data_IF_323922458856
#
_entry.id   IF_323922458856
#
_cell.length_a   1.000
_cell.length_b   1.000
_cell.length_c   1.000
_cell.angle_alpha   90.00
_cell.angle_beta   90.00
_cell.angle_gamma   90.00
#
_symmetry.space_group_name_H-M   'P 1'
#
loop_
_entity.id
_entity.type
_entity.pdbx_description
1 polymer ?
#
# COMPACT_ATOMS: atom_id res chain seq x y z
N UNK A 1 22.95 -25.62 -7.87
CA UNK A 1 23.37 -24.08 -8.15
C UNK A 1 23.13 -23.58 -6.67
N UNK A 2 24.19 -22.97 -6.79
CA UNK A 2 24.80 -22.19 -5.97
C UNK A 2 23.55 -21.05 -5.41
N UNK A 3 23.75 -21.06 -3.59
CA UNK A 3 22.68 -19.94 -3.02
C UNK A 3 23.56 -18.62 -2.91
N UNK A 4 24.33 -18.04 -3.71
CA UNK A 4 25.21 -17.07 -4.15
C UNK A 4 24.72 -16.58 -5.08
N UNK A 5 24.68 -17.77 -6.39
CA UNK A 5 23.98 -17.24 -7.96
C UNK A 5 22.59 -17.22 -7.62
N UNK A 6 21.85 -17.67 -7.13
CA UNK A 6 20.51 -17.18 -6.90
C UNK A 6 20.02 -15.89 -6.83
N UNK A 7 20.94 -15.53 -5.22
CA UNK A 7 20.82 -13.92 -4.90
C UNK A 7 21.86 -12.99 -5.92
N UNK A 8 22.62 -13.46 -6.69
CA UNK A 8 23.03 -12.60 -7.86
C UNK A 8 21.94 -12.29 -9.02
N UNK A 9 21.19 -13.11 -9.32
CA UNK A 9 20.60 -13.05 -10.09
C UNK A 9 19.17 -12.37 -10.18
N UNK A 10 19.00 -12.39 -8.44
CA UNK A 10 17.72 -11.39 -8.03
C UNK A 10 18.15 -10.29 -8.18
N UNK A 11 19.83 -9.53 -7.69
CA UNK A 11 20.10 -8.41 -7.85
C UNK A 11 20.24 -7.73 -8.91
N UNK A 12 20.03 -8.17 -10.27
CA UNK A 12 20.75 -7.86 -11.45
C UNK A 12 19.39 -7.27 -12.19
N UNK A 13 17.99 -7.27 -11.41
CA UNK A 13 16.63 -6.56 -11.85
C UNK A 13 16.49 -5.41 -11.19
N UNK A 14 17.88 -4.10 -10.63
CA UNK A 14 17.35 -2.98 -10.26
C UNK A 14 17.46 -2.35 -11.19
N UNK A 15 15.52 -2.19 -11.92
CA UNK A 15 15.03 -1.30 -12.75
C UNK A 15 15.84 0.12 -12.16
N UNK A 16 16.92 0.97 -13.44
CA UNK A 16 17.24 1.96 -12.87
C UNK A 16 16.37 3.27 -12.64
N UNK A 17 15.74 2.95 -10.96
CA UNK A 17 16.02 4.25 -10.87
C UNK A 17 17.09 5.01 -10.67
N UNK A 18 16.99 5.93 -11.67
CA UNK A 18 18.08 7.06 -11.44
C UNK A 18 18.31 7.39 -10.29
N UNK A 19 19.32 6.99 -9.45
CA UNK A 19 20.27 7.24 -8.37
C UNK A 19 20.93 8.52 -9.25
N UNK A 20 20.10 9.45 -9.18
CA UNK A 20 21.05 10.96 -9.35
C UNK A 20 21.42 10.77 -7.44
N UNK A 21 22.84 10.83 -7.07
CA UNK A 21 23.04 11.08 -5.65
C UNK A 21 22.99 12.38 -5.00
N UNK A 22 21.87 12.41 -4.39
CA UNK A 22 21.18 13.43 -4.27
C UNK A 22 22.90 13.77 -3.33
N UNK A 23 23.36 15.07 -3.35
CA UNK A 23 24.01 15.81 -2.40
C UNK A 23 23.00 16.25 -1.44
N UNK A 24 22.80 15.57 0.05
CA UNK A 24 22.58 15.51 0.97
C UNK A 24 22.77 17.01 1.34
N UNK A 25 22.28 18.16 1.37
CA UNK A 25 23.11 19.34 1.47
C UNK A 25 23.44 19.36 3.24
N UNK A 26 24.10 20.16 3.50
CA UNK A 26 24.89 19.87 4.53
C UNK A 26 23.85 20.72 6.25
N UNK A 27 23.03 21.59 5.33
CA UNK A 27 21.65 21.83 6.00
C UNK A 27 20.83 20.81 6.67
N UNK A 28 20.25 19.80 5.42
CA UNK A 28 19.16 19.00 5.64
C UNK A 28 19.84 17.75 6.66
N UNK A 29 21.21 17.25 6.36
CA UNK A 29 21.53 16.53 7.40
C UNK A 29 22.50 17.08 8.33
N UNK A 30 22.18 18.22 9.35
CA UNK A 30 22.05 19.12 10.06
C UNK A 30 20.64 18.86 11.06
N UNK A 31 19.64 19.21 10.08
CA UNK A 31 18.59 19.57 11.02
C UNK A 31 17.43 18.40 10.81
N UNK A 32 17.31 17.05 9.74
CA UNK A 32 17.13 15.82 10.14
C UNK A 32 17.87 14.78 9.86
N UNK A 33 19.05 14.78 10.77
CA UNK A 33 19.85 13.69 10.78
C UNK A 33 18.85 11.82 11.02
N UNK A 34 19.69 11.33 10.01
CA UNK A 34 19.37 9.71 9.37
C UNK A 34 17.75 9.72 8.59
N UNK A 35 17.39 11.13 8.57
CA UNK A 35 15.97 10.59 7.45
C UNK A 35 16.01 9.83 5.93
N UNK A 36 15.87 8.89 5.65
CA UNK A 36 15.97 9.13 4.28
C UNK A 36 14.46 10.04 3.58
N UNK A 37 15.20 10.15 2.47
CA UNK A 37 14.67 11.63 1.45
C UNK A 37 14.04 10.82 0.58
N UNK A 38 12.64 10.84 0.29
CA UNK A 38 11.87 10.92 -0.77
C UNK A 38 11.71 12.10 -1.88
N UNK A 39 12.23 12.30 -2.61
CA UNK A 39 11.74 13.68 -3.75
C UNK A 39 10.83 13.36 -4.43
N UNK A 40 9.31 13.96 -4.95
CA UNK A 40 8.59 13.75 -5.94
C UNK A 40 8.52 15.11 -6.65
N UNK A 41 8.74 14.96 -7.89
CA UNK A 41 9.57 16.00 -8.86
C UNK A 41 7.69 16.36 -9.26
N UNK A 42 7.93 18.06 -9.74
CA UNK A 42 6.98 18.47 -10.87
C UNK A 42 6.49 17.66 -12.07
N UNK A 43 7.66 17.30 -12.65
CA UNK A 43 7.14 16.47 -13.83
C UNK A 43 7.28 15.05 -13.56
N UNK A 44 6.21 14.05 -13.59
CA UNK A 44 5.67 12.84 -13.77
C UNK A 44 5.69 11.61 -14.44
N UNK A 45 5.84 12.00 -15.84
CA UNK A 45 4.80 11.57 -16.47
C UNK A 45 5.19 11.86 -18.11
N UNK A 46 7.32 11.60 -17.80
CA UNK A 46 7.58 11.86 -19.01
C UNK A 46 7.50 10.56 -20.31
N UNK A 47 7.15 10.75 -21.37
CA UNK A 47 6.77 10.68 -22.48
C UNK A 47 8.23 9.44 -22.72
N UNK A 48 8.42 8.50 -22.31
CA UNK A 48 9.90 7.83 -22.67
C UNK A 48 9.76 6.99 -23.90
N UNK A 49 9.75 7.88 -24.84
CA UNK A 49 9.23 7.50 -26.42
C UNK A 49 10.20 5.36 -26.26
N UNK A 50 9.73 4.76 -26.53
CA UNK A 50 9.58 3.34 -26.17
C UNK A 50 9.36 2.53 -24.74
N UNK A 51 9.28 3.10 -24.02
CA UNK A 51 8.86 2.51 -22.53
C UNK A 51 7.54 2.25 -22.11
N UNK A 52 7.48 1.42 -21.18
CA UNK A 52 6.20 0.89 -20.29
C UNK A 52 5.43 2.55 -19.66
N UNK A 53 4.05 2.98 -19.60
CA UNK A 53 3.77 4.20 -19.16
C UNK A 53 4.28 3.94 -17.58
N UNK A 54 4.33 5.09 -17.16
CA UNK A 54 4.81 5.10 -15.31
C UNK A 54 3.72 4.09 -14.76
N UNK A 55 2.17 4.34 -14.52
CA UNK A 55 1.46 3.59 -14.37
C UNK A 55 1.34 2.39 -14.87
N UNK A 56 1.39 1.90 -16.16
CA UNK A 56 1.88 0.38 -16.27
C UNK A 56 2.97 -0.66 -15.37
N UNK A 57 4.44 0.78 -15.07
CA UNK A 57 5.08 0.05 -14.42
C UNK A 57 4.76 0.13 -12.78
N UNK A 58 3.95 0.80 -12.37
CA UNK A 58 3.12 0.75 -11.35
C UNK A 58 2.19 -0.34 -10.81
N UNK A 59 1.24 -0.28 -11.75
CA UNK A 59 0.62 -1.58 -12.29
C UNK A 59 0.79 -3.03 -12.18
N UNK A 60 2.32 -3.02 -12.96
CA UNK A 60 3.13 -3.96 -12.67
C UNK A 60 3.98 -3.93 -11.00
N UNK A 61 4.11 -3.55 -10.68
CA UNK A 61 5.21 -3.27 -9.19
C UNK A 61 3.81 -3.83 -8.47
N UNK A 62 2.96 -3.49 -8.05
CA UNK A 62 1.74 -3.68 -7.57
C UNK A 62 1.29 -5.38 -7.42
N UNK A 63 1.66 -5.66 -8.79
CA UNK A 63 1.08 -7.38 -9.53
C UNK A 63 2.59 -8.06 -8.42
N UNK A 64 3.64 -7.42 -8.23
CA UNK A 64 4.57 -8.56 -8.25
C UNK A 64 4.72 -8.27 -6.21
N UNK A 65 4.35 -6.97 -5.76
CA UNK A 65 3.84 -7.26 -4.41
C UNK A 65 3.07 -8.09 -4.06
N UNK A 66 1.75 -8.57 -4.93
CA UNK A 66 0.33 -9.17 -4.89
C UNK A 66 1.13 -10.79 -5.00
N UNK A 67 2.07 -10.59 -5.72
CA UNK A 67 2.52 -12.54 -5.88
C UNK A 67 3.84 -12.43 -4.62
N UNK A 68 4.43 -11.89 -4.42
CA UNK A 68 5.69 -11.74 -3.47
C UNK A 68 4.36 -12.53 -1.87
N UNK A 69 3.38 -11.81 -1.29
CA UNK A 69 2.58 -11.70 -0.53
C UNK A 69 1.69 -13.34 -0.85
N UNK A 70 2.19 -13.99 -2.13
CA UNK A 70 1.27 -15.21 -2.24
C UNK A 70 2.35 -16.27 -2.06
N UNK A 71 3.58 -16.17 -2.30
CA UNK A 71 4.41 -16.84 -2.47
C UNK A 71 4.98 -16.95 -0.83
N UNK A 72 5.05 -15.82 -0.01
CA UNK A 72 5.46 -15.98 1.50
C UNK A 72 4.32 -16.64 1.85
N UNK A 73 2.28 -16.50 1.62
CA UNK A 73 1.70 -16.89 2.33
C UNK A 73 1.80 -18.99 1.95
N UNK A 74 2.09 -18.99 1.22
CA UNK A 74 2.56 -20.20 0.82
C UNK A 74 3.70 -21.24 1.40
N UNK A 75 4.99 -20.52 1.66
CA UNK A 75 5.45 -20.99 2.60
C UNK A 75 5.26 -21.34 3.90
N UNK A 76 4.36 -20.66 4.31
CA UNK A 76 3.66 -20.03 5.90
C UNK A 76 3.09 -21.35 5.94
N UNK A 77 2.16 -21.69 4.95
CA UNK A 77 1.30 -23.06 5.04
C UNK A 77 1.77 -24.14 5.01
N UNK A 78 3.25 -24.30 3.86
CA UNK A 78 3.99 -25.43 3.39
C UNK A 78 4.83 -25.78 5.26
N UNK A 79 5.08 -24.80 5.61
CA UNK A 79 5.19 -25.33 7.13
C UNK A 79 4.87 -25.33 7.91
N UNK A 80 3.49 -24.71 8.47
CA UNK A 80 2.79 -24.98 9.41
C UNK A 80 2.08 -26.26 8.95
N UNK A 81 1.15 -27.04 7.90
CA UNK A 81 1.19 -27.97 7.59
C UNK A 81 2.09 -29.24 7.54
N UNK A 82 3.13 -29.32 7.72
CA UNK A 82 4.57 -30.33 7.69
C UNK A 82 5.12 -30.32 9.27
N UNK A 83 4.30 -29.35 10.07
CA UNK A 83 4.26 -29.54 11.71
C UNK A 83 3.27 -29.56 12.56
N UNK A 84 1.67 -29.63 11.63
CA UNK A 84 0.59 -29.53 12.51
C UNK A 84 0.79 -31.20 13.22
N UNK A 85 0.72 -31.78 13.09
CA UNK A 85 0.44 -33.26 13.89
C UNK A 85 1.10 -32.80 15.25
N UNK A 86 2.37 -32.28 15.01
CA UNK A 86 3.46 -32.23 16.57
C UNK A 86 2.68 -31.29 17.33
N UNK A 87 2.58 -30.36 16.79
CA UNK A 87 2.02 -29.00 17.36
C UNK A 87 0.57 -29.57 18.13
N UNK A 88 -0.47 -30.05 17.70
CA UNK A 88 -1.57 -30.68 18.06
C UNK A 88 -1.24 -31.39 18.96
N UNK A 89 -0.62 -32.26 18.55
CA UNK A 89 -0.11 -33.33 20.16
C UNK A 89 0.42 -32.07 21.76
N UNK A 90 1.25 -31.42 21.23
CA UNK A 90 1.55 -30.83 22.08
C UNK A 90 0.38 -29.59 22.79
N UNK A 91 -0.50 -28.84 22.52
CA UNK A 91 -1.65 -28.24 22.54
C UNK A 91 -2.68 -29.21 23.00
N UNK A 92 -2.51 -30.59 23.36
CA UNK A 92 -3.64 -30.68 24.00
C UNK A 92 -3.64 -30.57 25.40
N UNK A 93 -2.35 -30.65 25.70
CA UNK A 93 -1.99 -30.51 27.40
C UNK A 93 -2.02 -29.24 27.69
N UNK A 94 -2.28 -28.06 27.14
CA UNK A 94 -2.57 -26.84 27.30
C UNK A 94 -4.29 -26.50 27.94
N UNK A 95 -4.02 -26.09 28.87
CA UNK A 95 -5.54 -25.55 29.34
C UNK A 95 -5.79 -24.02 28.39
N UNK A 96 -6.83 -24.01 27.21
CA UNK A 96 -6.33 -22.99 26.39
C UNK A 96 -8.09 -22.15 26.84
N UNK A 97 -8.27 -21.20 26.95
CA UNK A 97 -9.15 -20.20 27.00
C UNK A 97 -10.48 -20.60 26.13
N UNK A 98 -11.63 -20.63 26.92
CA UNK A 98 -12.62 -20.54 25.84
C UNK A 98 -13.26 -19.11 25.10
N UNK A 99 -12.50 -18.34 25.02
CA UNK A 99 -12.80 -17.20 24.04
C UNK A 99 -13.35 -18.49 22.81
N UNK A 100 -14.60 -17.21 22.60
CA UNK A 100 -15.40 -17.45 21.19
C UNK A 100 -15.09 -17.74 20.41
N UNK A 101 -14.55 -19.23 19.64
CA UNK A 101 -13.63 -19.77 18.47
C UNK A 101 -14.58 -19.52 17.44
N UNK A 102 -16.24 -19.26 17.51
CA UNK A 102 -16.91 -18.71 16.59
C UNK A 102 -16.50 -17.42 15.81
N UNK A 103 -15.99 -16.76 17.08
CA UNK A 103 -16.13 -14.70 16.74
C UNK A 103 -15.04 -14.97 16.17
N UNK A 104 -13.55 -15.70 16.53
CA UNK A 104 -12.03 -16.00 15.42
C UNK A 104 -12.44 -16.10 13.79
N UNK A 105 -13.36 -17.48 14.20
CA UNK A 105 -13.74 -18.06 12.61
C UNK A 105 -14.33 -17.23 12.06
N UNK A 106 -14.87 -16.38 12.39
CA UNK A 106 -15.94 -15.24 11.77
C UNK A 106 -15.30 -14.36 11.17
N UNK A 107 -14.06 -13.82 12.03
CA UNK A 107 -12.93 -12.36 12.12
C UNK A 107 -12.27 -13.12 10.78
N UNK A 108 -11.82 -14.49 10.74
CA UNK A 108 -10.90 -14.86 9.70
C UNK A 108 -11.86 -15.32 8.49
N UNK A 109 -12.79 -15.26 8.38
CA UNK A 109 -13.78 -15.66 7.19
C UNK A 109 -14.16 -14.45 6.50
N UNK A 110 -14.50 -13.22 7.45
CA UNK A 110 -14.32 -11.94 6.85
C UNK A 110 -13.20 -11.29 6.57
N UNK A 111 -12.01 -11.74 7.23
CA UNK A 111 -10.65 -10.83 6.11
C UNK A 111 -10.57 -11.67 4.82
N UNK A 112 -11.05 -13.55 4.88
CA UNK A 112 -10.53 -14.00 3.66
C UNK A 112 -11.53 -13.07 2.40
N UNK A 113 -12.96 -13.27 2.68
CA UNK A 113 -14.22 -11.87 2.16
C UNK A 113 -13.46 -10.74 0.97
N UNK A 114 -12.72 -10.03 2.24
CA UNK A 114 -11.82 -8.63 1.86
C UNK A 114 -10.82 -8.69 0.93
N UNK A 115 -9.64 -10.06 1.38
CA UNK A 115 -9.00 -10.07 0.07
C UNK A 115 -9.17 -10.83 -0.81
N UNK A 116 -10.19 -11.39 -1.22
CA UNK A 116 -10.93 -11.36 -2.35
C UNK A 116 -11.49 -10.76 -2.94
N UNK A 117 -12.15 -9.80 -2.48
CA UNK A 117 -12.30 -8.59 -2.90
C UNK A 117 -12.02 -7.90 -3.61
N UNK A 118 -10.65 -7.46 -3.07
CA UNK A 118 -9.74 -6.72 -3.63
C UNK A 118 -8.63 -7.30 -4.31
N UNK A 119 -9.12 -8.52 -4.86
CA UNK A 119 -8.14 -9.16 -5.96
C UNK A 119 -6.88 -9.41 -5.39
N UNK A 120 -6.51 -9.84 -4.00
CA UNK A 120 -5.24 -10.05 -3.54
C UNK A 120 -5.40 -11.45 -3.58
N UNK A 121 -6.54 -12.11 -3.10
CA UNK A 121 -6.38 -13.89 -2.74
C UNK A 121 -7.63 -14.40 -3.65
N UNK A 122 -7.16 -15.65 -4.73
CA UNK A 122 -8.31 -16.08 -5.88
C UNK A 122 -9.60 -16.68 -5.12
N UNK A 123 -10.58 -16.56 -5.78
CA UNK A 123 -11.50 -17.14 -5.35
C UNK A 123 -11.97 -18.84 -5.07
N UNK A 124 -11.03 -19.46 -5.65
CA UNK A 124 -10.86 -20.74 -5.44
C UNK A 124 -10.60 -21.09 -3.64
N UNK A 125 -10.12 -20.70 -3.09
CA UNK A 125 -9.85 -20.63 -1.67
C UNK A 125 -11.09 -20.04 -0.74
N UNK A 126 -12.41 -21.13 -1.06
CA UNK A 126 -13.65 -21.27 -0.23
C UNK A 126 -13.41 -22.49 0.85
N UNK A 127 -13.06 -21.44 1.83
CA UNK A 127 -13.42 -21.87 3.17
C UNK A 127 -15.08 -21.71 3.33
N UNK A 128 -16.12 -22.38 3.49
CA UNK A 128 -17.47 -22.28 4.11
C UNK A 128 -17.77 -23.24 5.28
N UNK A 129 -17.78 -23.30 6.09
CA UNK A 129 -18.14 -23.75 7.45
C UNK A 129 -19.53 -23.39 7.79
N UNK A 130 -20.33 -23.15 6.53
CA UNK A 130 -22.15 -22.91 7.06
C UNK A 130 -22.45 -23.25 8.03
N UNK A 131 -22.64 -23.07 9.39
CA UNK A 131 -23.01 -23.96 10.17
C UNK A 131 -22.24 -24.49 11.67
N UNK A 132 -21.94 -23.88 12.15
CA UNK A 132 -21.27 -23.97 13.66
C UNK A 132 -22.43 -24.06 14.41
N UNK A 133 -22.86 -25.47 14.82
CA UNK A 133 -23.99 -25.62 15.87
C UNK A 133 -23.81 -25.03 16.62
N UNK A 134 -24.55 -24.20 18.15
CA UNK A 134 -24.17 -24.53 19.33
C UNK A 134 -24.07 -25.54 20.36
N UNK A 135 -23.68 -26.17 19.13
CA UNK A 135 -23.11 -27.63 20.00
C UNK A 135 -22.08 -27.69 21.37
N UNK A 136 -22.03 -27.93 22.44
CA UNK A 136 -21.03 -28.22 23.33
C UNK A 136 -19.61 -28.73 22.92
N UNK A 137 -18.47 -28.07 22.33
CA UNK A 137 -18.07 -28.43 21.74
C UNK A 137 -16.68 -29.02 22.91
N UNK A 138 -16.45 -30.53 22.86
CA UNK A 138 -15.29 -31.18 23.67
C UNK A 138 -14.02 -30.31 23.90
N UNK A 139 -13.27 -30.49 24.66
CA UNK A 139 -11.71 -30.16 24.89
C UNK A 139 -11.17 -30.29 23.55
N UNK A 140 -11.14 -31.23 23.21
CA UNK A 140 -10.09 -31.46 22.01
C UNK A 140 -10.62 -31.26 21.07
N UNK A 141 -11.63 -30.95 20.20
CA UNK A 141 -12.26 -29.87 19.03
C UNK A 141 -11.67 -28.84 19.11
N UNK A 142 -11.72 -28.43 20.20
CA UNK A 142 -12.14 -26.64 21.10
C UNK A 142 -10.40 -26.39 20.86
N UNK A 143 -9.02 -27.26 20.87
CA UNK A 143 -7.68 -27.94 20.76
C UNK A 143 -7.62 -27.37 19.48
N UNK A 144 -8.29 -28.55 18.32
CA UNK A 144 -7.63 -28.74 17.12
C UNK A 144 -8.67 -27.40 16.25
N UNK A 145 -9.40 -27.02 16.52
CA UNK A 145 -9.82 -25.44 16.29
C UNK A 145 -8.96 -24.26 15.96
N UNK A 146 -8.86 -24.25 17.67
CA UNK A 146 -7.80 -23.03 18.16
C UNK A 146 -6.26 -23.04 17.26
N UNK A 147 -5.68 -24.29 16.76
CA UNK A 147 -4.64 -24.37 16.42
C UNK A 147 -4.93 -24.48 14.91
N UNK A 148 -6.15 -24.60 13.84
CA UNK A 148 -6.85 -24.35 13.13
C UNK A 148 -6.79 -22.31 12.57
N UNK A 149 -7.34 -22.28 13.34
CA UNK A 149 -7.85 -20.68 13.48
C UNK A 149 -6.21 -20.02 13.84
N UNK A 150 -5.01 -20.37 14.34
CA UNK A 150 -3.83 -19.58 15.02
C UNK A 150 -3.28 -19.95 12.74
N UNK A 151 -3.00 -21.34 12.80
CA UNK A 151 -2.43 -21.11 11.34
C UNK A 151 -2.77 -20.18 10.49
N UNK A 152 -4.90 -20.53 10.40
CA UNK A 152 -5.08 -19.78 9.44
C UNK A 152 -4.95 -17.79 9.40
N UNK A 153 -4.74 -17.61 10.57
CA UNK A 153 -4.46 -16.04 10.93
C UNK A 153 -3.02 -15.87 10.23
N UNK A 154 -2.17 -16.82 10.76
CA UNK A 154 -0.80 -16.77 10.32
C UNK A 154 -0.59 -16.75 8.81
N UNK A 155 -1.37 -17.72 8.14
CA UNK A 155 -1.52 -17.86 6.74
C UNK A 155 -1.74 -16.24 5.57
N UNK A 156 -2.54 -16.29 6.68
CA UNK A 156 -2.94 -14.43 5.91
C UNK A 156 -2.19 -13.43 6.51
N UNK A 157 -1.55 -13.61 7.35
CA UNK A 157 -0.39 -12.39 7.77
C UNK A 157 0.28 -11.23 6.77
N UNK A 158 0.87 -11.98 5.58
CA UNK A 158 1.57 -11.58 4.39
C UNK A 158 0.76 -10.51 3.89
N UNK A 159 -0.50 -10.73 3.99
CA UNK A 159 -1.45 -9.96 3.08
C UNK A 159 -2.04 -8.71 4.01
N UNK A 160 -1.65 -8.49 5.68
CA UNK A 160 -2.65 -7.72 5.72
C UNK A 160 -2.52 -6.07 6.08
N UNK A 161 -0.23 -6.04 5.54
CA UNK A 161 0.36 -4.55 5.77
C UNK A 161 -0.17 -4.23 3.98
N UNK A 162 0.10 -5.35 3.32
CA UNK A 162 -0.18 -4.97 1.20
C UNK A 162 -2.14 -4.50 1.65
N UNK A 163 -2.57 -5.25 1.99
CA UNK A 163 -4.09 -4.76 1.94
C UNK A 163 -4.58 -3.11 2.91
N UNK A 164 -3.81 -3.15 3.81
CA UNK A 164 -4.15 -1.53 4.36
C UNK A 164 -3.75 -0.68 3.31
N UNK A 165 -2.81 -0.56 2.28
CA UNK A 165 -2.01 -0.35 1.52
C UNK A 165 -2.95 0.29 -0.07
N UNK A 166 -3.36 -1.46 -0.33
CA UNK A 166 -4.31 -1.10 -1.11
C UNK A 166 -5.63 -0.80 -0.91
N UNK A 167 -6.22 -0.88 0.49
CA UNK A 167 -7.57 -0.28 0.69
C UNK A 167 -6.92 1.31 0.62
N UNK A 168 -6.22 1.93 0.97
CA UNK A 168 -6.22 3.09 1.25
C UNK A 168 -6.08 3.81 -0.29
N UNK A 169 -5.01 3.39 -1.36
CA UNK A 169 -5.10 3.68 -2.28
C UNK A 169 -5.77 3.74 -3.02
N UNK A 170 -7.09 2.42 -3.05
CA UNK A 170 -8.26 1.94 -3.75
C UNK A 170 -9.52 3.31 -3.42
N UNK A 171 -9.73 3.49 -1.98
CA UNK A 171 -10.43 4.50 -1.54
C UNK A 171 -10.13 5.85 -1.73
N UNK A 172 -9.19 6.35 -2.21
CA UNK A 172 -8.47 7.39 -2.27
C UNK A 172 -9.11 8.07 -3.78
N UNK A 173 -8.64 6.97 -4.56
CA UNK A 173 -9.12 7.10 -5.82
C UNK A 173 -10.74 7.06 -6.27
N UNK A 174 -11.48 6.19 -6.12
CA UNK A 174 -12.85 5.50 -5.73
C UNK A 174 -13.64 7.31 -5.03
N UNK A 175 -13.43 7.44 -4.20
CA UNK A 175 -13.92 8.73 -3.11
C UNK A 175 -13.90 9.69 -4.26
N UNK A 176 -13.13 10.03 -5.00
CA UNK A 176 -12.75 10.79 -5.68
C UNK A 176 -12.53 11.04 -7.08
N UNK A 177 -12.70 10.23 -7.74
CA UNK A 177 -12.73 10.05 -9.22
C UNK A 177 -14.03 10.94 -9.84
N UNK A 178 -13.45 11.27 -10.51
CA UNK A 178 -14.24 11.68 -11.81
C UNK A 178 -15.16 11.16 -12.43
N UNK A 179 -16.71 11.15 -12.17
CA UNK A 179 -17.23 10.18 -12.41
C UNK A 179 -17.39 9.56 -13.61
N UNK A 180 -18.06 8.47 -13.41
CA UNK A 180 -17.69 7.46 -14.79
C UNK A 180 -16.21 6.23 -15.23
N UNK A 181 -15.49 5.97 -13.83
CA UNK A 181 -14.54 5.28 -13.70
C UNK A 181 -14.31 4.70 -12.39
N UNK A 182 -13.99 3.03 -12.17
CA UNK A 182 -13.48 2.43 -10.84
C UNK A 182 -12.15 2.21 -10.94
N UNK A 183 -11.82 2.39 -10.39
CA UNK A 183 -10.32 1.31 -9.98
C UNK A 183 -10.67 0.06 -9.59
N UNK A 184 -9.93 -1.31 -10.08
CA UNK A 184 -10.30 -2.59 -9.73
C UNK A 184 -9.06 -3.55 -9.19
N UNK A 185 -8.74 -4.08 -8.80
CA UNK A 185 -7.22 -4.52 -8.16
C UNK A 185 -7.18 -6.22 -8.95
N UNK A 186 -6.12 -6.63 -9.25
CA UNK A 186 -5.95 -7.79 -9.91
C UNK A 186 -4.76 -8.45 -9.89
N UNK A 187 -4.74 -9.75 -9.07
CA UNK A 187 -3.37 -10.69 -9.31
C UNK A 187 -3.25 -11.07 -10.51
N UNK A 188 -3.41 -10.85 -11.65
CA UNK A 188 -3.11 -10.83 -13.02
C UNK A 188 -2.31 -9.38 -13.42
N UNK A 189 -2.75 -8.42 -13.27
CA UNK A 189 -2.93 -6.81 -13.91
C UNK A 189 -2.14 -5.74 -12.76
N UNK A 190 -2.08 -6.47 -11.61
CA UNK A 190 -1.80 -5.35 -10.66
C UNK A 190 -2.88 -4.42 -9.98
N UNK A 191 -3.30 -3.73 -11.24
CA UNK A 191 -4.88 -2.59 -11.23
C UNK A 191 -5.05 -2.47 -12.81
N UNK A 192 -6.63 -2.33 -12.56
CA UNK A 192 -7.08 -1.73 -13.79
C UNK A 192 -7.83 -0.63 -13.46
N UNK A 193 -8.52 0.40 -14.75
CA UNK A 193 -10.07 0.93 -14.60
C UNK A 193 -10.79 0.30 -15.30
N UNK A 194 -12.33 0.51 -14.85
CA UNK A 194 -13.43 -0.21 -15.15
C UNK A 194 -14.74 1.02 -15.21
N UNK A 195 -14.91 1.00 -16.70
CA UNK A 195 -16.23 2.43 -16.75
C UNK A 195 -17.56 1.70 -15.83
N UNK A 196 -18.41 2.78 -16.01
CA UNK A 196 -19.64 2.24 -15.16
C UNK A 196 -20.42 1.13 -16.17
N UNK A 197 -20.11 1.08 -17.28
CA UNK A 197 -20.78 0.15 -18.21
C UNK A 197 -19.97 -1.49 -18.14
N UNK A 198 -19.50 -1.24 -17.34
CA UNK A 198 -18.01 -2.60 -16.98
C UNK A 198 -17.26 -2.57 -17.74
N UNK A 199 -16.84 -1.80 -18.97
CA UNK A 199 -15.80 -1.83 -19.91
C UNK A 199 -14.64 -1.55 -19.52
N UNK A 200 -13.29 -2.18 -19.75
CA UNK A 200 -12.10 -2.13 -19.23
C UNK A 200 -11.42 -1.01 -19.83
N UNK A 201 -10.90 -0.21 -19.20
CA UNK A 201 -10.12 1.17 -19.55
C UNK A 201 -8.53 0.72 -19.75
N UNK A 202 -7.99 1.36 -20.57
CA UNK A 202 -6.49 1.07 -21.05
C UNK A 202 -5.64 2.31 -19.99
N UNK A 203 -4.87 1.92 -18.89
CA UNK A 203 -3.89 3.18 -18.61
C UNK A 203 -3.93 3.74 -19.15
N UNK A 204 -3.43 3.50 -20.37
CA UNK A 204 -2.72 5.00 -21.82
C UNK A 204 -4.24 6.08 -21.80
N UNK A 205 -5.45 5.10 -21.61
CA UNK A 205 -6.40 6.30 -21.92
C UNK A 205 -6.79 6.96 -20.70
N UNK A 206 -6.56 7.19 -19.86
CA UNK A 206 -6.84 7.75 -18.62
C UNK A 206 -6.34 9.27 -18.72
N UNK A 207 -6.56 10.23 -18.38
CA UNK A 207 -6.49 11.76 -18.27
C UNK A 207 -5.16 11.78 -18.48
N UNK A 208 -4.17 12.75 -18.48
CA UNK A 208 -2.95 13.12 -17.96
C UNK A 208 -3.24 13.76 -16.66
N UNK A 209 -4.11 14.40 -15.88
CA UNK A 209 -4.58 14.38 -14.76
C UNK A 209 -4.45 13.15 -13.66
N UNK A 210 -5.09 12.38 -14.35
CA UNK A 210 -5.90 11.39 -13.84
C UNK A 210 -4.83 10.17 -13.64
N UNK A 211 -3.82 10.21 -14.55
CA UNK A 211 -2.24 9.60 -14.49
C UNK A 211 -1.46 10.24 -13.33
N UNK A 212 -1.63 11.48 -13.35
CA UNK A 212 -0.39 11.88 -12.53
C UNK A 212 -0.97 11.60 -10.73
N UNK A 213 -1.73 12.08 -10.59
CA UNK A 213 -2.64 11.68 -9.52
C UNK A 213 -2.44 10.26 -9.21
N UNK A 214 -2.76 9.08 -9.82
CA UNK A 214 -2.48 7.75 -9.72
C UNK A 214 -1.10 7.83 -9.30
N UNK A 215 0.38 8.06 -10.14
CA UNK A 215 1.22 8.44 -10.11
C UNK A 215 1.92 8.80 -8.48
N UNK A 216 1.50 9.39 -8.03
CA UNK A 216 1.64 10.24 -6.98
C UNK A 216 1.74 9.10 -5.91
N UNK A 217 -0.16 8.95 -5.60
CA UNK A 217 -0.33 8.16 -4.72
C UNK A 217 0.31 6.92 -4.64
N UNK A 218 0.53 6.46 -5.75
CA UNK A 218 0.88 4.78 -5.60
C UNK A 218 2.83 5.11 -4.89
N UNK A 219 3.34 6.18 -5.43
CA UNK A 219 4.76 5.86 -5.54
C UNK A 219 4.77 6.04 -3.63
N UNK A 220 4.19 7.11 -3.37
CA UNK A 220 3.78 7.19 -2.07
C UNK A 220 3.48 6.62 -1.07
N UNK A 221 2.64 5.45 -1.46
CA UNK A 221 1.60 4.59 -0.38
C UNK A 221 2.93 3.33 -0.83
N UNK A 222 3.58 2.78 -2.08
CA UNK A 222 3.91 1.54 -1.97
C UNK A 222 5.34 2.10 -2.18
N UNK A 223 6.18 2.82 -2.37
CA UNK A 223 7.53 3.34 -3.00
C UNK A 223 8.13 3.88 -1.98
N UNK A 224 7.56 4.66 -1.37
CA UNK A 224 8.05 5.47 -0.22
C UNK A 224 8.30 4.58 0.92
N UNK A 225 9.28 4.79 1.65
CA UNK A 225 9.99 3.95 2.75
C UNK A 225 9.09 4.49 4.38
N UNK A 226 9.06 3.98 5.03
CA UNK A 226 8.94 4.66 6.40
C UNK A 226 9.84 5.15 7.72
N UNK A 227 9.33 5.93 7.92
CA UNK A 227 9.92 7.53 8.57
C UNK A 227 11.13 7.94 7.60
N UNK A 228 10.29 8.35 6.48
CA UNK A 228 11.17 9.04 5.66
C UNK A 228 11.08 10.68 5.54
N UNK A 229 11.25 11.75 4.93
CA UNK A 229 10.85 12.86 4.76
C UNK A 229 10.61 12.53 3.36
N UNK A 230 9.22 13.54 2.84
CA UNK A 230 9.05 13.31 1.60
C UNK A 230 8.66 14.64 1.30
N UNK A 231 9.37 14.86 0.22
CA UNK A 231 9.86 16.50 -0.09
C UNK A 231 8.58 16.30 -1.97
N UNK A 232 7.41 16.96 -1.68
CA UNK A 232 6.88 17.08 -2.80
C UNK A 232 6.90 18.35 -4.07
N UNK A 233 7.19 18.64 -5.19
CA UNK A 233 7.52 19.45 -5.99
C UNK A 233 6.38 19.79 -6.43
N UNK A 234 5.57 20.98 -6.74
CA UNK A 234 4.31 21.47 -8.04
C UNK A 234 3.28 19.86 -7.80
N UNK A 235 2.47 19.61 -7.17
CA UNK A 235 1.34 18.64 -6.78
C UNK A 235 0.33 19.13 -7.85
N UNK A 236 0.41 20.13 -7.83
CA UNK A 236 -0.86 20.75 -8.54
C UNK A 236 -0.66 20.71 -10.48
N UNK A 237 0.36 20.20 -10.72
CA UNK A 237 0.64 20.12 -12.22
C UNK A 237 -0.46 18.96 -12.56
N UNK A 238 -0.91 19.47 -13.59
CA UNK A 238 -2.06 18.49 -13.89
C UNK A 238 -3.54 18.02 -13.56
N UNK A 239 -3.29 18.37 -11.97
CA UNK A 239 -4.49 17.96 -11.35
C UNK A 239 -6.19 18.85 -11.45
N UNK A 240 -7.22 18.04 -11.57
CA UNK A 240 -8.19 18.77 -11.40
C UNK A 240 -8.59 19.74 -10.23
N UNK A 241 -8.94 21.20 -10.07
CA UNK A 241 -9.37 21.54 -9.00
C UNK A 241 -9.85 21.07 -7.66
N UNK A 242 -10.80 20.46 -7.72
CA UNK A 242 -11.80 19.66 -6.68
C UNK A 242 -10.73 18.47 -5.84
N UNK A 243 -9.88 17.89 -6.50
CA UNK A 243 -8.20 17.28 -6.35
C UNK A 243 -7.34 17.96 -5.11
N UNK A 244 -6.91 19.44 -5.81
CA UNK A 244 -6.25 20.09 -5.28
C UNK A 244 -6.93 20.00 -3.86
N UNK A 245 -8.22 20.45 -3.68
CA UNK A 245 -8.98 21.25 -2.58
C UNK A 245 -8.66 19.88 -1.36
N UNK A 246 -8.43 18.97 -1.78
CA UNK A 246 -8.29 17.47 -0.86
C UNK A 246 -7.15 16.65 -0.85
N UNK A 247 -6.14 17.58 -1.75
CA UNK A 247 -4.64 17.16 -1.40
C UNK A 247 -3.77 17.02 -0.34
N UNK A 248 -4.13 17.86 0.53
CA UNK A 248 -3.20 17.53 1.75
C UNK A 248 -4.39 16.74 2.81
N UNK A 249 -5.85 16.43 2.61
CA UNK A 249 -6.33 15.57 3.52
C UNK A 249 -5.73 13.80 2.77
N UNK A 250 -5.95 13.90 1.81
CA UNK A 250 -5.09 12.21 1.26
C UNK A 250 -3.73 12.47 1.48
N UNK A 251 -3.01 13.23 1.69
CA UNK A 251 -1.69 13.50 2.09
C UNK A 251 -1.21 12.78 3.49
N UNK A 252 -2.21 13.50 4.19
CA UNK A 252 -2.54 13.41 5.88
C UNK A 252 -2.87 11.94 6.02
N UNK A 253 -3.39 10.78 5.30
CA UNK A 253 -3.88 10.19 5.57
C UNK A 253 -2.66 9.04 4.95
N UNK A 254 -1.59 9.32 3.54
CA UNK A 254 -1.41 8.26 3.49
C UNK A 254 0.12 8.54 4.19
N UNK A 255 0.26 9.96 5.18
CA UNK A 255 1.35 10.20 5.85
C UNK A 255 1.38 9.07 7.38
N UNK A 256 0.07 9.28 7.64
CA UNK A 256 -0.18 8.07 9.09
C UNK A 256 -0.19 6.41 8.27
N UNK A 257 -0.58 6.08 7.57
CA UNK A 257 -0.51 4.87 6.88
C UNK A 257 0.90 4.34 7.01
N UNK A 258 1.76 5.10 6.50
CA UNK A 258 3.34 4.61 5.77
C UNK A 258 4.35 5.45 7.16
N UNK A 259 3.80 5.99 8.08
CA UNK A 259 4.31 6.37 9.38
C UNK A 259 5.82 7.31 8.96
N UNK A 260 5.57 8.34 7.97
CA UNK A 260 6.29 9.40 7.31
C UNK A 260 6.66 10.38 8.69
N UNK A 261 7.91 10.89 8.74
CA UNK A 261 8.11 11.23 9.86
C UNK A 261 8.36 12.76 9.45
N UNK A 262 8.02 13.42 7.90
CA UNK A 262 7.64 14.41 7.44
C UNK A 262 7.49 14.69 5.80
N UNK A 263 6.32 15.75 5.85
CA UNK A 263 6.07 15.37 4.43
C UNK A 263 5.85 17.57 4.56
N UNK A 264 6.96 17.99 3.35
CA UNK A 264 7.11 19.03 3.08
C UNK A 264 6.68 19.22 1.27
N UNK A 265 5.72 20.10 0.85
CA UNK A 265 4.99 20.38 -0.29
C UNK A 265 5.28 22.23 -0.57
N UNK A 266 6.06 22.08 -2.01
CA UNK A 266 5.81 23.22 -2.91
C UNK A 266 5.05 23.49 -3.37
N UNK A 267 4.40 24.73 -3.83
CA UNK A 267 3.12 24.66 -4.58
C UNK A 267 2.70 25.81 -4.76
N UNK A 268 2.35 26.58 -5.81
CA UNK A 268 1.86 27.57 -6.11
C UNK A 268 0.03 27.88 -5.90
N UNK A 269 -0.34 27.07 -5.44
CA UNK A 269 -1.70 26.48 -5.72
C UNK A 269 -2.32 26.95 -4.23
N UNK A 270 -3.32 28.18 -4.17
CA UNK A 270 -3.99 28.21 -3.02
C UNK A 270 -5.17 27.82 -2.97
N UNK A 271 -5.43 26.27 -3.68
CA UNK A 271 -6.51 25.59 -3.33
C UNK A 271 -6.01 24.36 -3.18
N UNK A 272 -4.40 24.00 -2.98
CA UNK A 272 -3.94 23.37 -2.38
C UNK A 272 -3.93 23.22 -1.05
N UNK A 273 -3.03 24.92 -0.65
CA UNK A 273 -3.26 25.27 0.85
C UNK A 273 -4.90 25.00 1.44
N UNK A 274 -5.95 25.44 0.63
CA UNK A 274 -7.52 25.92 0.90
C UNK A 274 -7.89 26.55 2.41
N UNK A 275 -7.98 25.56 3.17
CA UNK A 275 -8.03 26.46 4.68
C UNK A 275 -6.86 26.09 5.68
N UNK A 276 -5.83 25.73 5.13
CA UNK A 276 -4.49 25.42 5.86
C UNK A 276 -3.61 25.99 5.87
N UNK A 277 -3.53 27.35 6.16
CA UNK A 277 -3.00 28.46 6.10
C UNK A 277 -2.18 28.65 7.34
N UNK A 278 -1.93 27.76 8.49
CA UNK A 278 -1.68 28.01 9.34
C UNK A 278 -0.15 26.93 9.36
N UNK A 279 -0.35 26.45 8.49
CA UNK A 279 0.74 25.20 8.14
C UNK A 279 1.83 25.91 7.24
N UNK A 280 1.64 27.22 6.34
CA UNK A 280 2.32 27.31 5.14
C UNK A 280 3.50 28.78 5.71
N UNK A 281 4.38 28.43 4.85
CA UNK A 281 5.48 28.80 5.03
C UNK A 281 5.96 30.04 3.50
N UNK A 282 5.51 31.41 3.83
CA UNK A 282 5.49 32.22 2.68
C UNK A 282 7.28 32.60 2.36
N UNK A 283 7.52 32.34 1.58
CA UNK A 283 8.87 32.08 1.08
C UNK A 283 9.37 33.89 1.00
N UNK A 284 8.30 34.87 0.48
CA UNK A 284 8.76 36.28 0.47
C UNK A 284 8.25 37.29 1.52
N UNK A 285 7.51 36.55 2.18
CA UNK A 285 6.83 37.46 3.46
C UNK A 285 8.17 37.54 4.31
N UNK A 286 8.79 36.45 4.75
CA UNK A 286 9.26 35.55 5.95
C UNK A 286 10.73 35.86 5.47
N UNK A 287 11.48 36.22 4.19
CA UNK A 287 12.55 37.21 3.61
C UNK A 287 12.75 38.17 4.09
N UNK A 288 11.85 38.97 4.05
CA UNK A 288 11.65 40.04 4.41
C UNK A 288 11.81 40.72 6.08
N UNK A 289 10.97 39.86 6.54
CA UNK A 289 10.97 40.11 7.86
C UNK A 289 12.48 39.81 8.86
N UNK A 290 12.98 38.62 7.94
CA UNK A 290 14.31 38.62 8.52
C UNK A 290 15.04 39.61 8.34
N UNK A 291 14.84 40.14 6.92
CA UNK A 291 15.88 41.58 6.91
C UNK A 291 15.29 42.38 7.54
N UNK A 292 14.79 43.17 7.90
CA UNK A 292 13.95 44.23 8.75
C UNK A 292 14.35 43.77 10.33
N UNK A 293 14.90 42.83 10.67
CA UNK A 293 15.19 42.43 12.29
C UNK A 293 16.75 42.59 12.03
N UNK A 294 17.37 43.04 10.94
CA UNK A 294 18.86 43.43 11.35
C UNK A 294 19.68 44.96 11.47
#
# INVERSE_FOLDING_TARGET
YNHEEILNYYKIKKIKLHKEKHHKSDFLDKSIPNAELTFIKAQRIENIKNEKSAIESQANFLLELIKRAAEESAQISQRLDSTFPARLFDSINENISSTSINDRLIGIQRKRELFMKFGIIKSEDTFIPRKFSNATLGKEYSTVLNLYISDALEKLSPYEELFEKINLFVNLLNEKMLAFKEIKISNEHGFYFQSDNGERISLSNLSSGEQNQIVIYFDLIFKAKQNSVILIDEPEISLHVAWQKEFLDSIARIQKLNEFSKIIIATHSPQIVNNNWDITYDLFENNNKNMEGQ
#
